data_IF_560101587787
#
_entry.id   IF_560101587787
#
_cell.length_a   1.000
_cell.length_b   1.000
_cell.length_c   1.000
_cell.angle_alpha   90.00
_cell.angle_beta   90.00
_cell.angle_gamma   90.00
#
_symmetry.space_group_name_H-M   'P 1'
#
loop_
_entity.id
_entity.type
_entity.pdbx_description
1 polymer ?
#
# COMPACT_ATOMS: atom_id res chain seq x y z
N UNK A 1 8.78 4.74 0.80
CA UNK A 1 7.57 3.89 0.74
C UNK A 1 7.14 4.00 2.27
N UNK A 2 5.77 3.77 2.54
CA UNK A 2 5.50 3.54 4.09
C UNK A 2 4.10 2.85 4.08
N UNK A 3 4.37 2.19 4.87
CA UNK A 3 3.06 1.03 5.31
C UNK A 3 3.03 0.62 7.33
N UNK A 4 2.03 -0.05 7.02
CA UNK A 4 2.00 -0.65 8.46
C UNK A 4 1.76 -2.23 8.86
N UNK A 5 1.69 -2.66 9.64
CA UNK A 5 2.05 -4.47 9.53
C UNK A 5 0.32 -4.53 8.92
N UNK A 6 -0.38 -4.48 8.94
CA UNK A 6 -1.79 -5.01 7.86
C UNK A 6 -1.44 -5.09 6.76
N UNK A 7 -0.66 -4.04 6.13
CA UNK A 7 -0.04 -3.78 4.78
C UNK A 7 0.84 -4.77 4.46
N UNK A 8 2.17 -4.75 5.25
CA UNK A 8 3.18 -5.92 5.41
C UNK A 8 2.62 -7.79 5.68
N UNK A 9 1.77 -7.68 5.99
CA UNK A 9 1.05 -9.30 6.52
C UNK A 9 0.46 -9.56 5.33
N UNK A 10 -0.28 -8.51 4.49
CA UNK A 10 -1.14 -8.59 3.23
C UNK A 10 -0.11 -9.25 2.25
N UNK A 11 1.41 -8.33 2.08
CA UNK A 11 2.09 -8.82 0.82
C UNK A 11 2.72 -10.34 1.68
N UNK A 12 3.02 -10.76 2.53
CA UNK A 12 3.76 -11.80 3.19
C UNK A 12 2.67 -12.84 2.82
N UNK A 13 1.39 -12.70 3.00
CA UNK A 13 0.26 -13.46 2.66
C UNK A 13 -0.36 -13.98 1.12
N UNK A 14 -0.07 -12.74 0.25
CA UNK A 14 -0.31 -12.48 -0.86
C UNK A 14 1.01 -13.35 -1.86
N UNK A 15 1.84 -13.40 -1.33
CA UNK A 15 3.42 -13.90 -1.98
C UNK A 15 3.64 -15.00 -1.76
N UNK A 16 3.29 -16.10 -0.46
CA UNK A 16 3.16 -17.07 0.01
C UNK A 16 1.83 -17.64 -0.73
N UNK A 17 1.20 -17.36 -1.35
CA UNK A 17 0.15 -18.22 -2.10
C UNK A 17 0.82 -19.21 -2.68
N UNK A 18 0.17 -20.44 -2.87
CA UNK A 18 0.50 -22.00 -3.65
C UNK A 18 0.69 -21.04 -4.95
N UNK A 19 -0.35 -20.40 -5.63
CA UNK A 19 -0.49 -20.37 -7.20
C UNK A 19 0.44 -19.75 -7.58
N UNK A 20 1.21 -18.99 -6.85
CA UNK A 20 2.48 -18.35 -7.48
C UNK A 20 3.88 -18.96 -8.00
N UNK A 21 3.82 -20.21 -7.08
CA UNK A 21 4.89 -20.63 -7.12
C UNK A 21 6.23 -19.99 -6.90
N UNK A 22 6.03 -18.97 -6.20
CA UNK A 22 7.64 -18.96 -5.66
C UNK A 22 8.15 -19.49 -4.85
N UNK A 23 9.82 -18.95 -4.73
CA UNK A 23 10.71 -19.95 -3.32
C UNK A 23 10.27 -19.19 -2.19
N UNK A 24 10.26 -19.80 -1.50
CA UNK A 24 10.34 -18.99 0.18
C UNK A 24 11.35 -18.38 0.37
N UNK A 25 12.53 -19.10 0.11
CA UNK A 25 13.61 -17.49 0.60
C UNK A 25 13.46 -17.02 -0.05
N UNK A 26 13.17 -16.76 -1.39
CA UNK A 26 13.04 -15.32 -2.24
C UNK A 26 12.17 -14.15 -2.06
N UNK A 27 10.77 -15.02 -1.71
CA UNK A 27 9.64 -14.08 -0.92
C UNK A 27 10.66 -13.61 0.77
N UNK A 28 11.31 -14.48 1.43
CA UNK A 28 11.36 -14.10 2.64
C UNK A 28 12.52 -13.01 2.34
N UNK A 29 13.46 -12.83 1.59
CA UNK A 29 14.07 -12.04 1.08
C UNK A 29 13.93 -10.60 0.90
N UNK A 30 12.24 -10.52 -0.13
CA UNK A 30 11.83 -9.22 -0.65
C UNK A 30 11.20 -8.59 0.71
N UNK A 31 10.87 -9.30 1.62
CA UNK A 31 9.75 -8.81 2.47
C UNK A 31 10.57 -8.68 3.37
N UNK A 32 11.77 -9.02 3.57
CA UNK A 32 13.21 -8.57 4.61
C UNK A 32 13.40 -6.97 3.91
N UNK A 33 14.08 -6.94 2.48
CA UNK A 33 13.77 -5.70 1.97
C UNK A 33 12.84 -4.68 2.24
N UNK A 34 12.09 -5.23 2.10
CA UNK A 34 10.59 -4.32 2.35
C UNK A 34 10.62 -3.35 3.45
N UNK A 35 10.44 -4.48 4.83
CA UNK A 35 10.63 -4.25 6.09
C UNK A 35 11.72 -3.08 6.27
N UNK A 36 13.12 -3.72 5.91
CA UNK A 36 13.74 -2.42 6.00
C UNK A 36 13.78 -1.52 5.36
N UNK A 37 13.58 -0.97 4.71
CA UNK A 37 13.32 0.00 3.49
C UNK A 37 12.15 0.99 3.63
N UNK A 38 11.28 0.77 4.40
CA UNK A 38 9.62 1.00 4.21
C UNK A 38 9.73 2.14 5.24
N UNK A 39 9.00 3.16 5.46
CA UNK A 39 8.35 3.33 6.69
C UNK A 39 7.42 3.00 7.52
N UNK A 40 7.68 2.65 8.50
CA UNK A 40 6.56 1.93 9.32
C UNK A 40 5.81 3.36 10.31
N UNK A 41 4.42 2.92 9.90
CA UNK A 41 3.68 4.17 10.74
C UNK A 41 2.42 3.39 10.95
N UNK A 42 2.49 3.76 12.64
CA UNK A 42 0.96 4.05 13.20
C UNK A 42 -0.21 4.61 12.64
N UNK A 43 -0.86 4.16 11.71
CA UNK A 43 -1.94 4.49 10.83
C UNK A 43 -3.51 5.22 11.97
N UNK A 44 -3.63 6.58 11.73
CA UNK A 44 -4.92 6.92 12.50
C UNK A 44 -6.01 6.24 11.54
N UNK A 45 -7.13 5.38 12.41
CA UNK A 45 -8.14 5.42 11.82
C UNK A 45 -9.43 6.32 10.87
N UNK A 46 -9.92 5.81 9.97
CA UNK A 46 -10.35 6.80 8.91
C UNK A 46 -11.82 6.78 8.82
N UNK A 47 -12.38 7.20 9.05
CA UNK A 47 -14.04 7.43 8.75
C UNK A 47 -14.48 7.63 7.56
N UNK A 48 -14.28 7.00 6.65
CA UNK A 48 -14.94 6.92 4.64
C UNK A 48 -15.38 5.58 4.29
N UNK A 49 -15.90 5.55 3.98
CA UNK A 49 -17.21 4.75 3.27
C UNK A 49 -16.49 4.47 1.39
N UNK A 50 -15.99 3.58 1.80
CA UNK A 50 -15.27 2.98 0.66
C UNK A 50 -15.69 1.87 -0.23
N UNK A 51 -15.66 1.37 -1.05
CA UNK A 51 -16.44 -0.13 -1.63
C UNK A 51 -15.64 -1.11 -0.96
N UNK A 52 -14.27 -0.77 -0.60
CA UNK A 52 -13.80 -1.93 -0.09
C UNK A 52 -13.11 -1.26 1.22
N UNK A 53 -13.81 -2.07 2.50
CA UNK A 53 -13.22 -1.48 3.57
C UNK A 53 -11.49 -2.52 4.11
N UNK A 54 -11.05 -3.61 3.15
CA UNK A 54 -9.68 -3.50 3.38
C UNK A 54 -8.78 -2.54 2.67
N UNK A 55 -9.03 -2.09 1.79
CA UNK A 55 -8.42 -1.15 0.58
C UNK A 55 -8.13 0.43 1.73
N UNK A 56 -8.53 0.40 2.98
CA UNK A 56 -8.84 1.62 3.71
C UNK A 56 -7.67 2.15 4.51
N UNK A 57 -6.97 0.89 5.22
CA UNK A 57 -5.67 0.64 5.53
C UNK A 57 -4.73 1.91 4.57
N UNK A 58 -4.41 1.37 3.23
CA UNK A 58 -3.39 2.18 2.16
C UNK A 58 -3.81 3.11 2.47
N UNK A 59 -5.04 4.02 2.56
CA UNK A 59 -5.25 5.81 2.50
C UNK A 59 -4.77 6.06 3.98
N UNK A 60 -5.36 5.83 5.00
CA UNK A 60 -4.67 5.58 6.65
C UNK A 60 -3.19 5.59 6.18
N UNK A 61 -2.45 4.78 6.37
CA UNK A 61 -1.04 4.71 6.55
C UNK A 61 -0.79 6.17 5.34
N UNK A 62 -1.27 5.88 4.58
CA UNK A 62 -0.63 7.37 3.17
C UNK A 62 -0.57 8.61 3.97
N UNK A 63 -2.09 8.94 4.59
CA UNK A 63 -2.65 10.11 5.27
C UNK A 63 -1.46 10.07 6.28
N UNK A 64 -1.23 9.36 7.28
CA UNK A 64 -0.60 9.38 8.49
C UNK A 64 1.10 9.82 8.38
N UNK A 65 1.46 8.79 7.34
CA UNK A 65 2.94 8.82 6.78
C UNK A 65 2.98 10.21 6.38
N UNK A 66 2.27 11.25 5.88
CA UNK A 66 2.64 12.53 5.07
C UNK A 66 3.14 12.29 4.02
N UNK A 67 2.67 11.02 3.40
CA UNK A 67 3.26 10.97 2.08
C UNK A 67 2.67 11.49 1.00
N UNK A 68 3.71 11.97 -0.22
CA UNK A 68 2.82 13.07 -1.50
C UNK A 68 1.66 12.59 -2.07
N UNK A 69 1.60 10.94 -2.58
CA UNK A 69 1.01 10.60 -3.11
C UNK A 69 0.49 9.09 -2.69
N UNK A 70 -0.37 8.52 -2.97
CA UNK A 70 -1.22 6.94 -2.88
C UNK A 70 -1.15 6.44 -4.50
N UNK A 71 -0.41 5.33 -4.76
CA UNK A 71 0.06 5.07 -5.93
C UNK A 71 -0.70 3.56 -6.03
N UNK A 72 -1.83 3.54 -6.54
CA UNK A 72 -2.55 2.51 -7.07
C UNK A 72 -3.04 2.37 -8.40
N UNK A 73 -3.10 0.86 -9.11
CA UNK A 73 -3.68 0.36 -10.27
C UNK A 73 -5.26 0.32 -10.43
N UNK A 74 -6.18 0.69 -9.44
CA UNK A 74 -7.49 0.70 -9.64
C UNK A 74 -8.09 1.96 -8.85
N UNK A 75 -7.78 3.06 -9.63
CA UNK A 75 -8.40 4.93 -8.90
C UNK A 75 -9.60 4.56 -8.61
N UNK A 76 -10.73 3.98 -9.50
CA UNK A 76 -12.24 3.50 -9.86
C UNK A 76 -12.53 3.23 -8.01
N UNK A 77 -11.54 2.48 -6.77
CA UNK A 77 -11.90 2.07 -5.59
C UNK A 77 -11.52 3.15 -5.04
N UNK A 78 -10.46 4.08 -5.35
CA UNK A 78 -10.24 5.09 -4.25
C UNK A 78 -10.92 6.53 -4.23
N UNK A 79 -12.23 6.53 -4.97
CA UNK A 79 -12.51 7.94 -5.30
C UNK A 79 -12.58 9.30 -4.21
N UNK A 80 -13.25 8.03 -3.12
CA UNK A 80 -13.01 8.78 -1.65
C UNK A 80 -12.21 9.10 -1.07
N UNK A 81 -10.72 8.44 -1.56
CA UNK A 81 -9.52 8.46 -0.92
C UNK A 81 -8.82 10.10 -1.52
N UNK A 82 -9.21 10.94 -2.82
CA UNK A 82 -9.11 11.70 -3.79
C UNK A 82 -8.83 13.40 -2.84
N UNK A 83 -10.30 13.49 -1.66
CA UNK A 83 -10.56 14.56 -1.11
C UNK A 83 -9.36 14.99 -0.19
N UNK A 84 -8.18 13.08 0.34
CA UNK A 84 -7.47 13.49 1.63
C UNK A 84 -6.25 12.89 1.34
N UNK A 85 -5.97 12.41 0.14
CA UNK A 85 -4.63 12.31 -0.28
C UNK A 85 -4.54 12.15 -1.95
N UNK A 86 -3.60 12.46 -2.70
CA UNK A 86 -3.53 12.41 -4.09
C UNK A 86 -3.20 11.20 -4.46
N UNK A 87 -4.15 10.40 -5.48
CA UNK A 87 -4.01 9.33 -5.83
C UNK A 87 -3.66 8.99 -7.74
N UNK A 88 -2.74 8.46 -7.47
CA UNK A 88 -2.12 8.73 -8.93
C UNK A 88 -1.70 6.90 -9.37
N UNK A 89 -1.89 6.44 -10.69
CA UNK A 89 -1.12 4.79 -11.42
C UNK A 89 -0.29 5.10 -11.04
N UNK A 90 0.60 4.08 -10.97
CA UNK A 90 1.56 3.55 -11.18
C UNK A 90 2.55 4.82 -12.78
N UNK A 91 1.62 4.63 -13.51
CA UNK A 91 2.16 5.65 -14.78
C UNK A 91 2.21 7.28 -14.47
N UNK A 92 1.20 7.76 -13.71
CA UNK A 92 1.25 8.97 -13.48
C UNK A 92 2.79 9.30 -12.35
N UNK A 93 2.43 8.35 -11.65
CA UNK A 93 3.36 8.57 -10.15
C UNK A 93 4.82 8.46 -11.11
N UNK A 94 4.80 7.66 -12.04
CA UNK A 94 6.42 7.35 -13.19
C UNK A 94 6.67 8.91 -13.36
N UNK A 95 6.16 9.67 -14.38
CA UNK A 95 6.28 11.00 -14.75
C UNK A 95 6.28 11.73 -13.65
N UNK A 96 5.48 11.89 -12.58
CA UNK A 96 5.57 12.96 -11.60
C UNK A 96 6.43 13.04 -10.74
N UNK A 97 6.98 12.41 -10.17
CA UNK A 97 7.26 11.82 -9.17
C UNK A 97 9.14 11.83 -9.62
N UNK A 98 9.16 10.93 -10.69
CA UNK A 98 10.28 10.62 -11.55
C UNK A 98 10.89 11.35 -13.05
#
# INVERSE_FOLDING_TARGET
MALDDRIYLEYATVLMRPKFNFDDKDVSIFLNFVKETALFVTAIKLNINMPDVSDLKFVEVAKSSGADALIIGNIKHFQKALNIIKVLTPKEAWKELF
#
